data_IF_909430096534
#
_entry.id   IF_909430096534
#
_cell.length_a   1.000
_cell.length_b   1.000
_cell.length_c   1.000
_cell.angle_alpha   90.00
_cell.angle_beta   90.00
_cell.angle_gamma   90.00
#
_symmetry.space_group_name_H-M   'P 1'
#
loop_
_entity.id
_entity.type
_entity.pdbx_description
1 polymer ?
#
# COMPACT_ATOMS: atom_id res chain seq x y z
N UNK A 1 5.41 2.93 6.50
CA UNK A 1 6.28 2.32 6.09
C UNK A 1 6.06 1.74 4.89
N UNK A 2 6.91 2.46 3.81
CA UNK A 2 6.26 2.58 1.97
C UNK A 2 7.69 1.55 1.75
N UNK A 3 7.37 0.36 1.04
CA UNK A 3 8.26 -0.40 0.07
C UNK A 3 8.55 -0.46 -1.29
N UNK A 4 9.45 -0.15 -2.34
CA UNK A 4 9.12 -0.28 -3.49
C UNK A 4 10.24 -1.43 -4.50
N UNK A 5 9.08 -1.78 -5.55
CA UNK A 5 9.67 -3.14 -6.11
C UNK A 5 9.41 -4.23 -5.67
N UNK A 6 9.50 -5.85 -6.17
CA UNK A 6 9.03 -6.65 -5.78
C UNK A 6 8.44 -7.24 -5.26
N UNK A 7 7.11 -6.30 -6.22
CA UNK A 7 5.35 -6.68 -6.85
C UNK A 7 5.48 -7.50 -7.41
N UNK A 8 6.02 -7.66 -8.66
CA UNK A 8 5.46 -8.35 -9.74
C UNK A 8 5.01 -9.76 -9.85
N UNK A 9 5.48 -10.84 -10.73
CA UNK A 9 5.11 -12.29 -11.31
C UNK A 9 6.49 -13.32 -11.27
N UNK A 10 7.78 -12.36 -10.97
CA UNK A 10 9.20 -13.54 -11.15
C UNK A 10 9.13 -13.71 -10.12
N UNK A 11 9.63 -15.11 -10.08
CA UNK A 11 10.02 -15.73 -9.11
C UNK A 11 10.71 -14.93 -7.82
N UNK A 12 11.20 -13.93 -7.99
CA UNK A 12 12.07 -13.10 -7.17
C UNK A 12 10.95 -12.01 -6.42
N UNK A 13 9.69 -11.66 -7.23
CA UNK A 13 8.89 -10.75 -6.22
C UNK A 13 8.18 -10.78 -5.65
N UNK A 14 8.79 -11.13 -4.03
CA UNK A 14 8.69 -11.53 -3.05
C UNK A 14 8.03 -10.43 -1.80
N UNK A 15 7.91 -9.55 -2.03
CA UNK A 15 7.47 -8.04 -1.03
C UNK A 15 6.40 -8.67 -0.62
N UNK A 16 5.16 -8.76 -1.28
CA UNK A 16 3.61 -8.85 -0.98
C UNK A 16 4.14 -10.08 -0.49
N UNK A 17 4.23 -11.21 -0.28
CA UNK A 17 4.10 -12.50 0.53
C UNK A 17 5.36 -12.30 1.91
N UNK A 18 6.55 -11.62 1.40
CA UNK A 18 6.98 -11.10 2.77
C UNK A 18 6.14 -10.49 3.26
N UNK A 19 5.69 -8.87 3.22
CA UNK A 19 4.30 -8.43 3.91
C UNK A 19 2.71 -9.04 4.34
N UNK A 20 2.70 -9.72 3.71
CA UNK A 20 2.09 -10.92 4.04
C UNK A 20 2.07 -11.60 5.48
N UNK A 21 3.49 -11.71 5.45
CA UNK A 21 4.10 -12.57 6.65
C UNK A 21 3.67 -11.85 8.10
N UNK A 22 4.24 -10.70 8.01
CA UNK A 22 4.09 -10.17 9.16
C UNK A 22 2.73 -8.87 9.16
N UNK A 23 1.82 -9.41 9.03
CA UNK A 23 0.33 -8.98 8.68
C UNK A 23 -0.32 -9.30 9.82
N UNK A 24 -0.74 -8.22 10.72
CA UNK A 24 -1.55 -8.06 11.43
C UNK A 24 -3.02 -8.13 11.28
N UNK A 25 -3.40 -6.85 10.26
CA UNK A 25 -4.26 -6.40 9.83
C UNK A 25 -4.40 -6.39 8.10
N UNK A 26 -5.41 -7.14 7.20
CA UNK A 26 -4.77 -6.36 6.09
C UNK A 26 -5.81 -5.41 5.49
N UNK A 27 -5.15 -4.46 4.97
CA UNK A 27 -6.37 -2.71 4.40
C UNK A 27 -6.30 -3.33 2.79
N UNK A 28 -7.36 -3.58 2.32
CA UNK A 28 -7.45 -4.01 0.93
C UNK A 28 -8.19 -3.06 -0.08
N UNK A 29 -8.77 -2.00 0.70
CA UNK A 29 -9.18 -0.79 -0.05
C UNK A 29 -7.42 0.02 -0.64
N UNK A 30 -6.57 -0.03 0.24
CA UNK A 30 -5.40 0.89 -0.27
C UNK A 30 -4.65 0.30 -1.58
N UNK A 31 -4.85 -1.08 -1.94
CA UNK A 31 -4.17 -1.57 -2.71
C UNK A 31 -4.93 -1.77 -4.00
N UNK A 32 -6.50 -1.45 -4.08
CA UNK A 32 -7.48 -1.60 -5.01
C UNK A 32 -7.20 0.15 -5.41
N UNK A 33 -7.19 1.06 -4.72
CA UNK A 33 -7.01 2.61 -5.15
C UNK A 33 -5.94 2.60 -5.89
N UNK A 34 -4.77 1.81 -5.82
CA UNK A 34 -3.51 2.04 -6.32
C UNK A 34 -3.29 1.36 -7.59
N UNK A 35 -4.40 0.58 -7.51
CA UNK A 35 -4.31 -0.61 -8.85
C UNK A 35 -5.09 0.26 -9.58
N UNK A 36 -6.46 0.99 -9.35
CA UNK A 36 -7.22 1.98 -10.15
C UNK A 36 -6.95 3.18 -10.60
N UNK A 37 -5.71 3.51 -9.91
CA UNK A 37 -5.30 4.35 -10.18
C UNK A 37 -3.87 4.29 -11.23
N UNK A 38 -3.12 3.05 -11.39
CA UNK A 38 -2.08 2.92 -12.10
C UNK A 38 -3.03 2.67 -13.29
N UNK A 39 -3.65 2.21 -13.28
CA UNK A 39 -4.73 1.33 -14.64
C UNK A 39 -4.93 2.31 -15.40
N UNK A 40 -4.95 3.94 -15.43
CA UNK A 40 -5.28 5.35 -15.93
C UNK A 40 -3.39 5.61 -16.36
N UNK A 41 -2.73 4.96 -16.68
CA UNK A 41 -1.36 5.23 -17.37
C UNK A 41 -1.01 4.01 -17.67
N UNK A 42 -1.56 2.95 -17.34
CA UNK A 42 -1.34 1.21 -18.20
C UNK A 42 -1.77 0.40 -17.62
N UNK A 43 -2.51 -0.52 -18.85
CA UNK A 43 -2.67 -1.78 -18.62
C UNK A 43 -1.99 -2.80 -17.75
N UNK A 44 -1.00 -2.68 -17.39
CA UNK A 44 0.27 -3.52 -16.39
C UNK A 44 -0.16 -3.37 -15.33
N UNK A 45 -0.79 -2.39 -14.72
CA UNK A 45 -1.09 -1.83 -13.23
C UNK A 45 -2.10 -3.02 -12.79
N UNK A 46 -2.49 -3.81 -13.69
CA UNK A 46 -3.27 -5.10 -13.32
C UNK A 46 -2.61 -5.76 -12.71
N UNK A 47 -0.89 -5.62 -13.51
CA UNK A 47 -0.41 -7.67 -12.74
C UNK A 47 0.20 -7.17 -11.53
N UNK A 48 0.38 -6.11 -10.98
CA UNK A 48 1.00 -5.81 -9.28
C UNK A 48 0.30 -6.93 -8.39
N UNK A 49 1.08 -7.15 -7.34
CA UNK A 49 0.70 -7.99 -6.17
C UNK A 49 0.66 -7.46 -4.92
N UNK A 50 1.20 -6.27 -5.30
CA UNK A 50 1.33 -5.18 -4.14
C UNK A 50 -0.15 -5.28 -3.24
N UNK A 51 0.13 -5.42 -1.59
CA UNK A 51 -0.58 -5.35 -0.73
C UNK A 51 -0.42 -4.03 0.61
N UNK A 52 -1.63 -3.89 1.04
CA UNK A 52 -1.03 -2.81 2.14
C UNK A 52 -1.79 -3.47 3.10
N UNK A 53 -0.96 -3.45 4.79
CA UNK A 53 -1.50 -3.85 6.04
C UNK A 53 -1.43 -3.21 7.09
N UNK A 54 -1.87 -3.59 8.28
CA UNK A 54 -1.38 -2.65 9.50
C UNK A 54 -0.57 -3.56 10.13
N UNK A 55 0.39 -3.35 11.02
CA UNK A 55 1.09 -4.13 12.05
C UNK A 55 1.48 -2.95 13.13
N UNK A 56 0.70 -3.37 14.33
CA UNK A 56 0.51 -2.35 15.36
C UNK A 56 0.57 -1.10 15.14
N UNK A 57 1.02 -0.19 15.11
CA UNK A 57 0.98 1.44 15.18
C UNK A 57 1.81 1.68 13.68
N UNK A 58 1.82 0.57 13.20
CA UNK A 58 2.42 1.00 11.79
C UNK A 58 1.49 0.60 10.70
N UNK A 59 1.11 1.41 9.45
CA UNK A 59 0.83 1.01 8.00
C UNK A 59 2.04 0.90 7.07
N UNK A 60 1.94 -0.21 6.72
CA UNK A 60 2.92 -0.65 5.09
C UNK A 60 1.89 -0.93 3.95
N UNK A 61 3.04 -0.17 3.13
CA UNK A 61 2.21 -0.12 2.04
C UNK A 61 3.44 -0.51 0.48
N UNK A 62 2.86 -1.40 -0.10
CA UNK A 62 3.99 -2.19 -1.63
C UNK A 62 3.48 -0.92 -2.40
N UNK A 63 4.38 -0.30 -2.88
CA UNK A 63 4.37 0.39 -4.40
C UNK A 63 5.42 -0.43 -5.66
N UNK A 64 4.82 0.31 -6.93
CA UNK A 64 5.64 -0.67 -7.73
C UNK A 64 7.01 -0.12 -7.59
N UNK A 65 7.97 -0.54 -8.43
CA UNK A 65 9.20 -0.21 -8.42
C UNK A 65 9.60 0.95 -9.30
N UNK A 66 9.08 1.02 -10.65
CA UNK A 66 9.18 2.33 -11.60
C UNK A 66 9.00 3.66 -10.70
N UNK A 67 9.96 4.77 -10.66
CA UNK A 67 9.74 6.13 -10.37
C UNK A 67 8.17 6.52 -10.61
N UNK A 68 7.96 6.65 -11.41
CA UNK A 68 6.33 7.22 -12.15
C UNK A 68 5.00 6.36 -11.52
N UNK A 69 5.86 4.77 -11.45
CA UNK A 69 4.42 4.52 -10.07
C UNK A 69 4.53 4.83 -8.72
N UNK A 70 5.49 5.33 -8.54
CA UNK A 70 5.84 5.32 -6.88
C UNK A 70 5.18 6.59 -6.83
N UNK A 71 5.40 7.73 -7.68
CA UNK A 71 5.10 9.04 -7.74
C UNK A 71 3.42 8.99 -7.88
N UNK A 72 2.43 8.36 -8.61
CA UNK A 72 1.48 7.89 -8.66
C UNK A 72 0.72 7.30 -7.71
N UNK A 73 1.61 6.51 -7.29
CA UNK A 73 0.88 5.83 -5.69
C UNK A 73 0.94 6.37 -4.69
N UNK A 74 2.31 7.72 -4.39
CA UNK A 74 2.04 8.71 -3.27
C UNK A 74 0.98 9.12 -3.57
N UNK A 75 0.83 9.83 -4.58
CA UNK A 75 -0.18 10.84 -5.05
C UNK A 75 -1.78 10.17 -4.53
N UNK A 76 -1.88 8.88 -4.71
CA UNK A 76 -3.46 8.54 -3.52
C UNK A 76 -3.16 8.45 -2.17
N UNK A 77 -1.72 7.99 -1.89
CA UNK A 77 -1.19 7.97 -0.25
C UNK A 77 -1.44 8.98 0.41
N UNK A 78 -0.78 10.21 0.10
CA UNK A 78 -0.06 11.19 0.76
C UNK A 78 -1.90 12.12 1.81
N UNK A 79 -2.87 12.17 1.04
CA UNK A 79 -3.88 12.24 1.70
C UNK A 79 -4.34 11.62 2.98
N UNK A 80 -3.80 10.32 2.90
CA UNK A 80 -4.44 9.34 3.59
C UNK A 80 -3.36 9.57 4.96
N UNK A 81 -2.53 9.48 5.06
CA UNK A 81 -1.20 10.19 6.02
C UNK A 81 -1.61 10.59 7.67
N UNK A 82 -2.49 11.30 7.52
CA UNK A 82 -2.73 12.44 8.45
C UNK A 82 -3.85 11.71 9.45
N UNK A 83 -4.96 10.99 8.52
CA UNK A 83 -5.84 10.17 9.12
C UNK A 83 -5.44 8.78 10.05
N UNK A 84 -4.54 7.99 9.15
CA UNK A 84 -3.97 7.03 9.47
C UNK A 84 -2.84 6.66 10.53
N UNK A 85 -2.17 7.79 10.38
CA UNK A 85 -1.25 8.27 12.09
C UNK A 85 -1.99 8.48 12.84
N UNK A 86 -3.50 8.88 12.87
CA UNK A 86 -4.06 9.90 13.91
C UNK A 86 -4.80 7.88 14.49
N UNK A 87 -5.52 7.07 13.31
CA UNK A 87 -5.81 5.91 14.21
C UNK A 87 -5.01 4.91 14.83
N UNK A 88 -3.76 5.24 14.15
CA UNK A 88 -3.04 4.15 14.52
C UNK A 88 -2.46 4.37 15.86
N UNK A 89 -2.49 5.62 16.20
CA UNK A 89 -1.50 5.99 17.09
C UNK A 89 -2.63 5.73 18.82
N UNK A 90 -3.50 5.39 18.54
CA UNK A 90 -4.43 5.29 19.83
C UNK A 90 -5.95 5.68 19.49
N UNK A 91 -6.57 5.54 20.81
CA UNK A 91 -7.97 5.61 20.52
C UNK A 91 -8.27 7.44 20.30
N UNK A 92 -8.98 7.50 18.96
CA UNK A 92 -9.27 8.31 18.41
C UNK A 92 -11.05 8.42 18.85
N UNK A 93 -10.94 9.35 20.08
CA UNK A 93 -12.25 9.37 20.92
C UNK A 93 -13.07 9.94 19.45
N UNK A 94 -14.83 8.80 18.90
CA UNK A 94 -15.19 9.37 18.02
C UNK A 94 -16.34 10.68 18.79
N UNK A 95 -16.22 11.49 18.38
CA UNK A 95 -16.99 12.44 19.00
C UNK A 95 -18.54 12.53 18.35
N UNK A 96 -19.46 12.24 19.24
CA UNK A 96 -20.69 11.78 19.07
C UNK A 96 -21.22 13.20 18.43
#
# INVERSE_FOLDING_TARGET
VITTGGTGLTPRDVTPDATRNIAEREVPGIPIALALEGLKHTPYAALTRGIAVARGATLIVNLPGSPAAVEEGMGVLLPLFDHVAALLAGPVEHGD
#
